data_IF_492716373763
#
_entry.id   IF_492716373763
#
_cell.length_a   1.000
_cell.length_b   1.000
_cell.length_c   1.000
_cell.angle_alpha   90.00
_cell.angle_beta   90.00
_cell.angle_gamma   90.00
#
_symmetry.space_group_name_H-M   'P 1'
#
loop_
_entity.id
_entity.type
_entity.pdbx_description
1 polymer ?
#
# COMPACT_ATOMS: atom_id res chain seq x y z
N UNK A 1 7.24 30.92 -35.21
CA UNK A 1 7.19 31.82 -35.66
C UNK A 1 6.26 33.18 -35.08
N UNK A 2 6.10 34.64 -35.47
CA UNK A 2 5.86 35.28 -34.46
C UNK A 2 4.18 35.26 -34.12
N UNK A 3 3.69 34.04 -33.93
CA UNK A 3 2.32 33.90 -33.31
C UNK A 3 2.52 34.41 -31.39
N UNK A 4 3.46 34.03 -31.03
CA UNK A 4 3.37 34.26 -29.65
C UNK A 4 3.53 32.74 -28.98
N UNK A 5 3.66 31.76 -29.36
CA UNK A 5 3.41 30.18 -28.72
C UNK A 5 4.02 30.50 -27.58
N UNK A 6 5.54 30.65 -27.15
CA UNK A 6 5.26 30.76 -25.82
C UNK A 6 5.28 31.78 -25.10
N UNK A 7 4.54 33.18 -25.05
CA UNK A 7 4.11 33.49 -24.47
C UNK A 7 2.52 32.95 -24.05
N UNK A 8 2.11 31.71 -24.89
CA UNK A 8 0.66 31.03 -24.70
C UNK A 8 1.17 29.38 -23.88
N UNK A 9 2.49 29.34 -23.45
CA UNK A 9 2.75 28.31 -22.94
C UNK A 9 3.13 29.21 -21.42
N UNK A 10 3.85 30.13 -21.32
CA UNK A 10 4.01 31.00 -19.97
C UNK A 10 2.84 31.15 -19.71
N UNK A 11 1.46 31.75 -20.12
CA UNK A 11 0.15 32.03 -19.60
C UNK A 11 -0.16 30.54 -19.26
N UNK A 12 -0.54 29.23 -19.98
CA UNK A 12 -1.04 28.20 -19.11
C UNK A 12 -0.29 27.83 -17.95
N UNK A 13 0.96 28.15 -17.76
CA UNK A 13 2.05 27.79 -17.22
C UNK A 13 1.49 28.64 -15.44
N UNK A 14 0.74 30.06 -15.79
CA UNK A 14 0.32 30.84 -14.81
C UNK A 14 -0.80 30.02 -14.32
N UNK A 15 -1.41 30.32 -15.34
CA UNK A 15 -3.21 29.07 -14.99
C UNK A 15 -2.90 28.34 -14.29
N UNK A 16 -2.47 27.22 -14.72
CA UNK A 16 -1.73 26.55 -13.85
C UNK A 16 -1.04 26.48 -12.41
N UNK A 17 -0.01 27.31 -12.01
CA UNK A 17 0.21 27.58 -10.56
C UNK A 17 -1.31 28.44 -9.76
N UNK A 18 -1.89 29.21 -10.52
CA UNK A 18 -2.95 29.39 -10.32
C UNK A 18 -4.53 28.33 -9.54
N UNK A 19 -4.72 27.69 -10.42
CA UNK A 19 -5.00 26.75 -10.18
C UNK A 19 -5.12 25.82 -8.87
N UNK A 20 -3.71 25.02 -9.09
CA UNK A 20 -3.77 24.53 -7.44
C UNK A 20 -2.41 25.10 -6.29
N UNK A 21 -3.08 27.27 -6.22
CA UNK A 21 -2.21 27.39 -5.58
C UNK A 21 -0.64 27.61 -5.08
N UNK A 22 0.18 27.00 -5.82
CA UNK A 22 1.40 27.27 -5.62
C UNK A 22 2.11 27.66 -7.18
N UNK A 23 3.36 28.42 -6.25
CA UNK A 23 4.31 28.58 -7.39
C UNK A 23 5.08 27.85 -7.62
N UNK A 24 5.07 26.77 -8.40
CA UNK A 24 5.99 25.43 -9.24
C UNK A 24 7.21 26.17 -9.69
N UNK A 25 7.85 25.70 -9.43
CA UNK A 25 9.44 26.25 -10.25
C UNK A 25 9.36 25.13 -12.12
N UNK A 26 9.95 26.18 -12.72
CA UNK A 26 9.98 25.73 -14.11
C UNK A 26 10.98 25.55 -14.69
N UNK A 27 11.88 24.45 -15.24
CA UNK A 27 12.61 24.02 -15.96
C UNK A 27 12.30 24.50 -17.69
N UNK A 28 13.59 25.47 -18.20
CA UNK A 28 13.17 25.82 -19.50
C UNK A 28 14.14 24.96 -20.64
N UNK A 29 13.75 23.62 -21.38
CA UNK A 29 15.00 23.21 -22.27
C UNK A 29 14.82 24.03 -23.67
N UNK A 30 16.04 24.96 -24.32
CA UNK A 30 16.04 25.58 -25.44
C UNK A 30 16.75 24.29 -26.28
N UNK A 31 15.93 24.50 -27.70
CA UNK A 31 16.93 23.59 -28.46
C UNK A 31 18.27 23.33 -28.68
N UNK A 32 18.48 22.02 -28.43
CA UNK A 32 19.78 21.21 -29.03
C UNK A 32 20.78 21.48 -27.76
N UNK A 33 20.08 21.29 -26.65
CA UNK A 33 20.63 21.39 -25.05
C UNK A 33 20.79 19.96 -24.69
N UNK A 34 22.42 19.51 -25.08
CA UNK A 34 22.71 18.05 -24.24
C UNK A 34 22.75 17.64 -22.75
N UNK A 35 22.76 18.81 -21.86
CA UNK A 35 22.71 18.54 -20.82
C UNK A 35 21.77 19.84 -20.32
N UNK A 36 21.15 18.95 -18.98
CA UNK A 36 20.37 19.59 -18.00
C UNK A 36 20.23 20.64 -16.89
N UNK A 37 21.74 21.27 -17.08
CA UNK A 37 22.19 21.96 -16.29
C UNK A 37 21.05 23.10 -15.07
N UNK A 38 21.33 23.11 -13.91
CA UNK A 38 20.05 23.92 -13.35
C UNK A 38 19.08 23.12 -13.31
N UNK A 39 18.95 21.87 -13.72
CA UNK A 39 17.75 21.21 -13.07
C UNK A 39 17.75 20.35 -12.02
N UNK A 40 16.97 20.84 -10.88
CA UNK A 40 17.12 20.24 -9.56
C UNK A 40 15.56 19.76 -8.69
N UNK A 41 14.76 19.44 -10.15
CA UNK A 41 13.23 18.49 -9.52
C UNK A 41 11.86 20.18 -9.89
N UNK A 42 12.29 20.52 -10.74
CA UNK A 42 11.31 21.38 -10.80
C UNK A 42 9.89 20.80 -11.33
N UNK A 43 8.62 20.93 -11.22
CA UNK A 43 7.24 19.95 -11.28
C UNK A 43 7.24 20.62 -12.95
N UNK A 44 7.38 21.57 -13.24
CA UNK A 44 7.10 21.71 -14.73
C UNK A 44 8.14 21.87 -15.64
N UNK A 45 8.41 21.26 -16.44
CA UNK A 45 9.12 21.33 -17.97
C UNK A 45 8.55 21.68 -18.81
N UNK A 46 9.17 23.18 -19.51
CA UNK A 46 9.11 23.71 -20.72
C UNK A 46 10.05 23.39 -22.07
N UNK A 47 9.58 23.15 -22.76
CA UNK A 47 10.55 22.88 -24.16
C UNK A 47 9.66 24.28 -25.17
N UNK A 48 10.91 24.94 -25.37
CA UNK A 48 10.72 26.39 -26.28
C UNK A 48 11.33 26.08 -27.54
N UNK A 49 10.22 26.36 -28.53
CA UNK A 49 10.95 26.30 -30.02
C UNK A 49 11.15 24.39 -30.38
N UNK A 50 10.43 23.54 -29.97
CA UNK A 50 10.66 22.03 -30.23
C UNK A 50 10.92 21.71 -31.01
N UNK A 51 11.92 20.60 -31.62
CA UNK A 51 12.21 20.13 -32.98
C UNK A 51 12.81 21.49 -33.74
N UNK A 52 13.31 22.16 -33.41
CA UNK A 52 13.53 23.44 -34.61
C UNK A 52 14.91 23.33 -34.30
N UNK A 53 15.68 21.91 -34.40
CA UNK A 53 17.52 21.59 -34.45
C UNK A 53 16.83 21.38 -36.90
N UNK A 54 18.04 21.20 -37.23
CA UNK A 54 18.19 21.18 -38.82
C UNK A 54 18.34 19.46 -38.70
N UNK A 55 17.87 18.49 -40.45
CA UNK A 55 17.62 17.90 -40.64
C UNK A 55 19.30 16.98 -40.38
N UNK A 56 19.39 16.15 -39.83
CA UNK A 56 20.39 15.23 -39.59
C UNK A 56 21.49 15.45 -38.27
N UNK A 57 20.92 16.08 -36.93
CA UNK A 57 21.50 15.61 -36.02
C UNK A 57 20.55 15.25 -35.29
N UNK A 58 20.65 14.52 -34.29
CA UNK A 58 20.09 14.10 -33.13
C UNK A 58 19.44 14.78 -32.45
N UNK A 59 17.72 14.64 -32.92
CA UNK A 59 17.50 15.34 -32.24
C UNK A 59 16.62 15.17 -30.45
N UNK A 60 17.52 15.77 -29.30
CA UNK A 60 17.69 15.25 -28.04
C UNK A 60 16.44 15.81 -27.94
N UNK A 61 16.00 16.46 -27.69
CA UNK A 61 14.15 16.90 -27.57
C UNK A 61 13.36 15.85 -27.55
N UNK A 62 13.11 15.01 -29.29
CA UNK A 62 12.27 14.03 -28.49
C UNK A 62 12.59 12.85 -28.25
N UNK A 63 13.91 12.57 -28.33
CA UNK A 63 14.11 11.10 -26.81
C UNK A 63 13.82 11.95 -25.76
N UNK A 64 14.32 13.28 -25.31
CA UNK A 64 14.12 13.71 -23.82
C UNK A 64 12.51 13.78 -23.39
N UNK A 65 11.61 13.57 -24.56
CA UNK A 65 10.09 13.97 -24.38
C UNK A 65 9.59 12.73 -23.92
N UNK A 66 9.99 11.83 -24.68
CA UNK A 66 9.56 10.25 -25.14
C UNK A 66 9.90 9.25 -23.45
N UNK A 67 11.29 9.77 -22.39
CA UNK A 67 11.51 9.98 -21.49
C UNK A 67 10.95 10.22 -20.32
N UNK A 68 10.57 11.52 -20.52
CA UNK A 68 9.81 12.01 -19.58
C UNK A 68 7.95 11.89 -19.57
N UNK A 69 7.64 11.27 -20.39
CA UNK A 69 6.49 10.72 -20.90
C UNK A 69 6.09 9.37 -20.57
N UNK A 70 6.73 8.38 -20.06
CA UNK A 70 6.87 7.06 -19.83
C UNK A 70 6.52 6.71 -18.36
N UNK A 71 6.46 5.72 -17.52
CA UNK A 71 6.35 5.20 -15.90
C UNK A 71 7.78 4.81 -15.62
N UNK A 72 8.80 4.93 -16.73
CA UNK A 72 10.49 4.59 -16.27
C UNK A 72 11.17 5.65 -15.52
N UNK A 73 11.85 5.62 -14.72
CA UNK A 73 12.49 6.28 -14.26
C UNK A 73 13.52 6.64 -15.29
N UNK A 74 13.58 8.37 -15.26
CA UNK A 74 14.41 8.95 -15.83
C UNK A 74 15.32 9.84 -15.42
N UNK A 75 17.04 9.81 -15.49
CA UNK A 75 18.00 10.49 -15.32
C UNK A 75 18.37 11.49 -16.51
N UNK A 76 17.97 12.70 -16.31
CA UNK A 76 18.48 13.65 -16.98
C UNK A 76 20.10 13.58 -17.60
N UNK A 77 20.86 13.91 -18.34
CA UNK A 77 21.89 13.88 -18.68
C UNK A 77 22.47 15.36 -18.28
N UNK A 78 23.17 15.41 -17.48
CA UNK A 78 23.77 16.44 -16.68
C UNK A 78 25.53 16.73 -16.87
N UNK A 79 25.95 17.91 -16.81
CA UNK A 79 27.73 18.14 -17.24
C UNK A 79 28.13 18.33 -16.03
N UNK A 80 27.67 18.49 -14.55
CA UNK A 80 28.39 18.01 -13.63
C UNK A 80 27.97 16.74 -12.58
N UNK A 81 29.23 16.07 -12.34
CA UNK A 81 29.09 14.95 -11.57
C UNK A 81 28.40 14.91 -10.37
N UNK A 82 28.30 16.12 -9.72
CA UNK A 82 27.30 16.18 -8.48
C UNK A 82 26.11 15.94 -8.91
N UNK A 83 25.38 16.71 -9.87
CA UNK A 83 23.67 16.53 -10.20
C UNK A 83 23.46 15.29 -10.42
N UNK A 84 23.94 14.48 -10.97
CA UNK A 84 24.22 13.03 -11.66
C UNK A 84 22.94 11.96 -10.67
N UNK A 85 22.46 12.48 -9.75
CA UNK A 85 21.33 11.56 -8.85
C UNK A 85 20.08 12.22 -8.75
N UNK A 86 19.82 13.09 -9.81
CA UNK A 86 18.44 13.63 -9.62
C UNK A 86 17.21 13.14 -10.78
N UNK A 87 16.51 12.86 -10.11
CA UNK A 87 15.27 11.39 -11.54
C UNK A 87 14.18 12.69 -11.55
N UNK A 88 13.99 12.97 -13.30
CA UNK A 88 12.94 13.60 -13.67
C UNK A 88 11.63 13.45 -13.14
N UNK A 89 11.16 14.05 -12.21
CA UNK A 89 9.57 13.96 -12.13
C UNK A 89 8.09 14.99 -12.52
N UNK A 90 8.80 15.30 -13.19
CA UNK A 90 7.82 16.55 -13.71
C UNK A 90 6.04 16.03 -13.77
N UNK A 91 5.51 17.25 -13.45
CA UNK A 91 3.50 17.39 -13.13
C UNK A 91 3.20 17.36 -14.35
N UNK A 92 3.78 18.33 -14.88
CA UNK A 92 3.46 18.99 -16.19
C UNK A 92 4.73 18.95 -17.35
N UNK A 93 4.54 18.06 -18.30
CA UNK A 93 5.45 19.17 -19.66
C UNK A 93 4.40 20.19 -20.79
N UNK A 94 5.34 21.10 -21.10
CA UNK A 94 4.60 21.91 -21.61
C UNK A 94 5.76 22.31 -23.62
N UNK A 95 4.82 22.10 -24.23
CA UNK A 95 5.67 22.31 -25.29
C UNK A 95 5.41 23.02 -26.41
N UNK A 96 5.89 24.01 -26.86
CA UNK A 96 5.95 24.69 -28.42
C UNK A 96 6.70 24.16 -29.16
N UNK A 97 5.81 24.02 -30.46
CA UNK A 97 6.41 23.63 -31.80
C UNK A 97 6.25 24.58 -33.24
N UNK A 98 7.16 24.48 -34.28
CA UNK A 98 6.55 24.93 -35.75
C UNK A 98 6.18 23.81 -36.30
N UNK A 99 6.41 22.82 -35.99
CA UNK A 99 6.07 21.66 -36.83
C UNK A 99 4.93 20.95 -35.87
N UNK A 100 4.09 20.55 -36.57
CA UNK A 100 2.92 19.55 -36.46
C UNK A 100 3.60 18.00 -35.76
N UNK A 101 4.78 17.52 -35.99
CA UNK A 101 5.40 16.47 -35.23
C UNK A 101 6.28 16.67 -35.54
N UNK A 102 7.69 15.50 -35.22
CA UNK A 102 8.64 15.16 -35.40
C UNK A 102 9.03 14.91 -36.56
N UNK A 103 10.38 14.96 -37.10
CA UNK A 103 11.06 14.57 -38.61
C UNK A 103 11.65 13.21 -38.13
N UNK A 104 11.75 12.23 -39.31
CA UNK A 104 11.95 10.76 -39.41
C UNK A 104 13.50 10.99 -38.62
N UNK A 105 14.31 12.36 -39.18
CA UNK A 105 15.69 11.93 -38.67
C UNK A 105 15.51 12.31 -37.19
N UNK A 106 14.93 12.40 -36.31
CA UNK A 106 15.15 12.35 -34.92
C UNK A 106 15.52 11.47 -34.09
N UNK A 107 15.46 10.19 -34.62
CA UNK A 107 15.75 9.14 -34.00
C UNK A 107 14.88 7.93 -33.20
N UNK A 108 13.28 8.89 -33.21
CA UNK A 108 12.65 8.16 -33.10
C UNK A 108 12.39 6.99 -34.43
N UNK A 109 12.17 5.72 -34.24
CA UNK A 109 11.79 5.01 -35.23
C UNK A 109 10.15 5.39 -35.43
N UNK A 110 9.24 4.62 -34.69
CA UNK A 110 7.74 4.84 -34.91
C UNK A 110 7.28 6.17 -34.23
N UNK A 111 6.98 7.33 -34.80
CA UNK A 111 6.51 8.80 -35.26
C UNK A 111 5.47 8.72 -34.06
N UNK A 112 4.44 7.21 -34.63
CA UNK A 112 3.19 7.35 -34.06
C UNK A 112 3.15 7.11 -32.58
N UNK A 113 4.39 6.25 -32.01
CA UNK A 113 4.87 6.80 -30.32
C UNK A 113 5.05 7.81 -30.10
N UNK A 114 6.26 8.46 -30.64
CA UNK A 114 5.94 9.98 -30.33
C UNK A 114 4.57 10.52 -30.01
N UNK A 115 3.58 10.54 -31.14
CA UNK A 115 2.47 11.75 -31.31
C UNK A 115 1.66 11.03 -30.00
N UNK A 116 1.12 9.71 -29.84
CA UNK A 116 0.32 9.42 -28.40
C UNK A 116 0.52 9.90 -27.75
N UNK A 117 2.20 10.01 -27.13
CA UNK A 117 2.05 10.68 -25.74
C UNK A 117 2.08 12.22 -25.39
N UNK A 118 1.14 12.80 -26.84
CA UNK A 118 1.00 14.36 -26.94
C UNK A 118 -0.56 14.09 -26.05
N UNK A 119 -0.96 14.21 -24.26
CA UNK A 119 -2.26 14.19 -23.96
C UNK A 119 -3.29 15.61 -24.31
N UNK A 120 -2.82 16.58 -24.61
CA UNK A 120 -3.40 17.72 -25.48
C UNK A 120 -2.36 17.98 -25.98
N UNK A 121 -3.56 18.19 -27.89
CA UNK A 121 -2.51 18.51 -29.06
C UNK A 121 -2.85 19.88 -29.38
N UNK A 122 -2.55 20.88 -30.03
CA UNK A 122 -3.36 22.67 -29.70
C UNK A 122 -3.15 22.59 -31.42
N UNK A 123 -3.46 23.57 -32.45
CA UNK A 123 -3.03 24.11 -33.44
C UNK A 123 -3.31 25.36 -32.97
N UNK A 124 -2.37 26.44 -33.11
CA UNK A 124 -2.66 27.94 -33.06
C UNK A 124 -2.86 28.46 -34.19
N UNK A 125 -3.30 29.11 -34.42
CA UNK A 125 -3.30 30.22 -36.16
C UNK A 125 -3.96 31.69 -35.52
N UNK A 126 -3.35 32.31 -36.50
CA UNK A 126 -3.72 33.48 -36.32
C UNK A 126 -3.75 34.46 -37.83
N UNK A 127 -5.79 34.31 -37.70
CA UNK A 127 -6.53 34.16 -38.94
C UNK A 127 -5.96 35.57 -39.89
N UNK A 128 -6.18 36.42 -38.75
CA UNK A 128 -6.20 38.07 -39.15
C UNK A 128 -4.50 38.18 -39.71
N UNK A 129 -3.36 37.54 -39.44
CA UNK A 129 -2.41 38.14 -39.45
C UNK A 129 -1.38 37.14 -40.77
N UNK A 130 -1.37 35.65 -40.72
CA UNK A 130 -1.04 34.86 -41.11
C UNK A 130 -1.44 34.72 -43.12
N UNK A 131 -0.56 34.88 -43.73
CA UNK A 131 -0.96 35.03 -45.30
C UNK A 131 -1.44 36.45 -45.87
N UNK A 132 -1.79 37.68 -44.46
CA UNK A 132 -2.22 38.96 -44.76
C UNK A 132 -0.96 40.08 -44.87
N UNK A 133 -0.12 39.30 -43.56
CA UNK A 133 0.83 40.65 -43.31
C UNK A 133 2.56 40.03 -43.63
N UNK A 134 3.01 40.59 -44.76
CA UNK A 134 4.66 39.95 -44.98
C UNK A 134 5.65 40.86 -44.19
N UNK A 135 5.05 41.91 -43.33
CA UNK A 135 6.17 42.47 -42.37
C UNK A 135 5.65 41.29 -41.47
N UNK A 136 7.13 40.78 -40.83
CA UNK A 136 7.40 39.55 -39.56
C UNK A 136 7.59 40.80 -38.38
N UNK A 137 7.74 41.76 -37.98
CA UNK A 137 8.17 42.33 -37.12
C UNK A 137 7.64 43.50 -36.27
N UNK A 138 6.90 44.15 -37.33
CA UNK A 138 6.72 45.36 -37.38
C UNK A 138 5.03 45.89 -38.06
N UNK A 139 4.45 44.82 -37.89
CA UNK A 139 2.92 45.08 -38.41
C UNK A 139 1.95 45.70 -37.56
N UNK A 140 0.72 46.59 -37.89
CA UNK A 140 0.25 46.75 -36.76
C UNK A 140 -0.98 46.30 -36.27
N UNK A 141 -1.27 45.07 -36.59
CA UNK A 141 -1.78 43.89 -35.32
C UNK A 141 -0.45 43.34 -34.21
N UNK A 142 0.32 43.13 -34.22
CA UNK A 142 1.23 43.06 -33.41
C UNK A 142 1.24 44.38 -32.52
N UNK A 143 1.28 45.54 -32.94
CA UNK A 143 1.53 47.38 -32.30
C UNK A 143 -0.17 47.42 -31.62
N UNK A 144 -0.92 47.13 -32.45
CA UNK A 144 -2.11 47.31 -31.74
C UNK A 144 -2.34 46.11 -30.39
N UNK A 145 -1.51 45.08 -30.27
CA UNK A 145 -1.55 44.11 -29.29
C UNK A 145 -0.67 44.47 -28.21
N UNK A 146 0.48 44.67 -28.53
CA UNK A 146 1.26 45.37 -27.87
C UNK A 146 0.75 46.70 -26.76
N UNK A 147 0.17 47.17 -27.60
CA UNK A 147 -1.07 48.28 -26.90
C UNK A 147 -1.81 48.06 -26.28
N UNK A 148 -2.72 47.36 -26.72
CA UNK A 148 -3.86 46.65 -25.77
C UNK A 148 -3.45 45.87 -24.08
N UNK A 149 -1.63 45.59 -24.61
CA UNK A 149 -1.17 44.55 -23.36
C UNK A 149 -1.04 46.46 -22.58
N UNK A 150 -0.27 47.34 -22.81
CA UNK A 150 0.26 48.60 -21.98
C UNK A 150 -1.37 49.23 -21.49
N UNK A 151 -2.24 49.23 -22.08
CA UNK A 151 -3.66 49.67 -21.64
C UNK A 151 -4.84 48.87 -20.94
N UNK A 152 -4.16 47.28 -20.71
CA UNK A 152 -4.99 46.85 -20.11
C UNK A 152 -3.93 45.62 -18.94
N UNK A 153 -2.95 45.69 -19.36
CA UNK A 153 -2.16 45.20 -18.63
C UNK A 153 -1.85 43.37 -18.39
N UNK A 154 -2.86 43.07 -19.29
CA UNK A 154 -3.21 41.70 -19.06
C UNK A 154 -2.63 41.49 -20.88
N UNK A 155 -2.17 39.58 -21.18
CA UNK A 155 -2.33 39.68 -22.47
C UNK A 155 -3.43 38.75 -22.80
N UNK A 156 -4.65 39.32 -23.49
CA UNK A 156 -5.56 38.57 -24.16
C UNK A 156 -5.23 37.73 -25.55
N UNK A 157 -5.06 36.33 -25.79
CA UNK A 157 -5.26 35.66 -27.00
C UNK A 157 -6.49 35.24 -27.91
N UNK A 158 -7.07 36.34 -28.06
CA UNK A 158 -8.47 36.83 -28.21
C UNK A 158 -8.13 36.75 -30.14
N UNK A 159 -7.24 37.52 -30.47
CA UNK A 159 -7.03 36.97 -31.54
C UNK A 159 -6.26 36.02 -32.65
N UNK A 160 -6.10 35.37 -31.60
CA UNK A 160 -5.85 33.40 -31.84
C UNK A 160 -6.79 33.07 -31.55
N UNK A 161 -6.87 31.76 -32.98
CA UNK A 161 -7.58 30.50 -33.02
C UNK A 161 -6.61 29.30 -32.77
N UNK A 162 -7.38 28.60 -31.56
CA UNK A 162 -6.69 27.59 -31.07
C UNK A 162 -7.72 26.68 -31.30
N UNK A 163 -6.90 25.04 -31.56
CA UNK A 163 -7.94 24.14 -31.91
C UNK A 163 -6.95 23.47 -31.56
N UNK A 164 -8.18 22.26 -31.14
CA UNK A 164 -8.17 20.74 -30.09
C UNK A 164 -7.41 19.75 -31.30
N UNK A 165 -6.44 19.24 -31.86
CA UNK A 165 -6.63 18.02 -32.62
C UNK A 165 -6.42 17.00 -31.97
N UNK A 166 -6.48 15.41 -32.77
CA UNK A 166 -5.99 14.13 -32.53
C UNK A 166 -4.60 14.33 -32.42
N UNK A 167 -3.86 13.92 -31.19
CA UNK A 167 -2.38 14.09 -30.80
C UNK A 167 -1.68 13.38 -32.47
N UNK A 168 -2.16 11.73 -32.78
CA UNK A 168 -1.58 11.01 -33.64
C UNK A 168 -2.20 11.66 -35.42
N UNK A 169 -1.34 12.33 -35.63
CA UNK A 169 -1.27 13.22 -37.27
C UNK A 169 -0.69 12.65 -38.34
N UNK A 170 0.07 11.46 -37.71
CA UNK A 170 0.74 10.26 -38.76
C UNK A 170 -0.19 9.24 -39.44
N UNK A 171 -1.36 9.61 -39.74
CA UNK A 171 -1.94 8.28 -40.30
C UNK A 171 -1.29 7.90 -41.24
N UNK A 172 -0.69 6.67 -41.46
CA UNK A 172 0.07 5.87 -42.37
C UNK A 172 -0.69 4.93 -42.62
N UNK A 173 -1.88 6.05 -44.09
CA UNK A 173 -2.01 5.12 -44.96
C UNK A 173 -1.22 4.65 -46.19
N UNK A 174 -1.12 3.46 -46.13
CA UNK A 174 0.01 3.16 -47.92
C UNK A 174 0.65 3.86 -48.47
N UNK A 175 2.07 3.87 -48.74
CA UNK A 175 2.83 5.09 -49.67
C UNK A 175 2.20 6.88 -49.45
N UNK A 176 1.57 6.79 -49.53
CA UNK A 176 1.47 8.43 -49.30
C UNK A 176 1.13 8.91 -47.56
N UNK A 177 1.87 9.64 -46.99
CA UNK A 177 1.83 9.79 -45.75
C UNK A 177 0.92 11.60 -46.27
N UNK A 178 -0.61 11.30 -45.77
CA UNK A 178 -1.53 12.30 -45.75
C UNK A 178 -1.89 12.57 -44.31
N UNK A 179 -1.37 13.66 -43.80
CA UNK A 179 -2.06 13.76 -42.17
C UNK A 179 -3.09 14.88 -42.49
N UNK A 180 -4.28 13.67 -41.85
CA UNK A 180 -5.14 13.57 -42.15
C UNK A 180 -5.85 14.85 -40.34
N UNK A 181 -5.89 15.80 -40.49
CA UNK A 181 -6.29 16.34 -39.17
C UNK A 181 -7.42 16.50 -38.84
N UNK A 182 -8.35 15.95 -37.71
CA UNK A 182 -9.56 15.44 -37.01
C UNK A 182 -9.82 16.77 -36.48
N UNK A 183 -10.76 17.98 -36.64
CA UNK A 183 -10.73 19.19 -35.80
C UNK A 183 -11.78 18.71 -34.88
N UNK A 184 -11.23 18.95 -33.35
CA UNK A 184 -12.52 18.52 -32.76
C UNK A 184 -13.35 20.19 -31.76
N UNK A 185 -12.56 20.79 -31.79
CA UNK A 185 -13.20 22.29 -31.38
C UNK A 185 -12.53 23.54 -31.40
N UNK A 186 -12.97 24.78 -31.76
CA UNK A 186 -12.40 25.77 -30.73
C UNK A 186 -12.30 25.50 -29.14
N UNK A 187 -11.01 26.36 -28.91
CA UNK A 187 -10.61 26.62 -27.85
C UNK A 187 -10.18 27.46 -27.16
N UNK A 188 -10.18 27.99 -25.98
CA UNK A 188 -9.39 28.97 -25.02
C UNK A 188 -8.25 28.24 -24.48
N UNK A 189 -7.30 29.18 -23.40
CA UNK A 189 -6.16 29.24 -22.50
C UNK A 189 -6.75 28.51 -21.52
N UNK A 190 -7.97 29.02 -21.09
CA UNK A 190 -8.94 28.37 -19.47
C UNK A 190 -8.96 26.53 -20.30
N UNK A 191 -9.72 26.88 -21.46
CA UNK A 191 -10.54 25.36 -21.65
C UNK A 191 -8.97 24.12 -21.60
N UNK A 192 -7.83 24.86 -22.52
CA UNK A 192 -6.70 23.60 -22.35
C UNK A 192 -6.14 23.37 -21.30
N UNK A 193 -6.20 24.45 -19.99
CA UNK A 193 -6.01 23.96 -18.64
C UNK A 193 -7.12 23.04 -18.20
N UNK A 194 -7.95 23.13 -18.61
CA UNK A 194 -9.15 22.49 -17.46
C UNK A 194 -8.74 21.22 -17.98
N UNK A 195 -8.68 21.03 -19.23
CA UNK A 195 -7.77 19.63 -20.03
C UNK A 195 -7.14 18.93 -19.37
N UNK A 196 -5.96 19.62 -19.26
CA UNK A 196 -4.67 19.22 -18.40
C UNK A 196 -5.12 19.19 -17.21
N UNK A 197 -5.36 19.49 -16.07
CA UNK A 197 -6.15 19.37 -14.62
C UNK A 197 -6.53 18.02 -14.62
N UNK A 198 -7.84 17.85 -15.49
CA UNK A 198 -8.88 16.91 -15.32
C UNK A 198 -7.62 15.19 -15.66
N UNK A 199 -7.05 15.25 -16.78
CA UNK A 199 -6.20 14.21 -17.17
C UNK A 199 -5.15 13.87 -16.00
N UNK A 200 -4.94 14.73 -14.96
CA UNK A 200 -3.97 14.45 -14.42
C UNK A 200 -4.44 13.70 -12.91
N UNK A 201 -6.00 14.52 -12.80
CA UNK A 201 -6.39 13.85 -11.54
C UNK A 201 -6.99 12.84 -12.08
N UNK A 202 -7.40 12.72 -13.27
CA UNK A 202 -7.74 11.11 -13.34
C UNK A 202 -6.58 9.90 -13.60
N UNK A 203 -5.65 10.57 -13.59
CA UNK A 203 -4.22 9.25 -13.78
C UNK A 203 -3.75 10.05 -12.37
N UNK A 204 -4.01 10.75 -11.35
CA UNK A 204 -3.57 10.56 -9.81
C UNK A 204 -4.40 9.39 -9.24
N UNK A 205 -5.72 9.49 -9.71
CA UNK A 205 -6.63 8.49 -9.39
C UNK A 205 -6.90 7.06 -9.72
N UNK A 206 -6.52 6.96 -10.36
CA UNK A 206 -5.67 5.62 -11.51
C UNK A 206 -4.85 5.17 -10.72
N UNK A 207 -3.39 5.90 -10.53
CA UNK A 207 -2.82 5.43 -10.06
C UNK A 207 -2.46 4.88 -7.83
N UNK A 208 -3.24 6.21 -7.37
CA UNK A 208 -3.88 6.09 -5.97
C UNK A 208 -4.60 4.83 -6.08
N UNK A 209 -5.44 4.28 -6.64
CA UNK A 209 -6.44 3.51 -6.90
C UNK A 209 -5.18 2.05 -7.19
N UNK A 210 -4.20 1.77 -7.79
CA UNK A 210 -3.28 0.82 -8.13
C UNK A 210 -2.64 0.63 -6.79
N UNK A 211 -2.28 1.74 -6.26
CA UNK A 211 -1.48 1.45 -4.89
C UNK A 211 -2.36 1.16 -4.06
N UNK A 212 -3.22 1.26 -3.64
CA UNK A 212 -4.42 0.88 -3.14
C UNK A 212 -4.60 -0.49 -3.11
N UNK A 213 -4.74 -1.11 -3.99
CA UNK A 213 -4.76 -2.22 -4.97
C UNK A 213 -3.68 -2.98 -4.69
N UNK A 214 -2.78 -2.67 -4.64
CA UNK A 214 -1.33 -3.10 -4.35
C UNK A 214 -1.39 -3.79 -2.81
N UNK A 215 -1.35 -2.39 -1.94
CA UNK A 215 -1.19 -2.68 -0.36
C UNK A 215 -2.23 -3.07 0.15
N UNK A 216 -3.40 -3.44 -0.65
CA UNK A 216 -4.81 -4.17 -0.31
C UNK A 216 -4.63 -5.86 -0.50
N UNK A 217 -3.72 -6.05 -1.90
CA UNK A 217 -3.04 -7.58 -2.28
C UNK A 217 -2.01 -7.79 -0.82
N UNK A 218 -1.35 -6.98 -0.69
CA UNK A 218 -0.07 -7.20 -0.29
C UNK A 218 -0.61 -7.09 1.23
N UNK A 219 -1.93 -6.34 1.61
CA UNK A 219 -2.78 -6.81 3.06
C UNK A 219 -3.22 -8.00 3.06
N UNK A 220 -3.93 -8.50 2.15
CA UNK A 220 -4.92 -9.80 1.93
C UNK A 220 -3.09 -11.03 1.34
N UNK A 221 -2.50 -10.80 0.73
CA UNK A 221 -1.80 -11.55 0.25
C UNK A 221 -0.18 -12.28 1.85
N UNK A 222 -0.17 -10.67 2.55
CA UNK A 222 -0.23 -10.73 4.13
C UNK A 222 -1.53 -10.93 4.61
N UNK A 223 -2.05 -12.10 3.83
CA UNK A 223 -2.69 -13.02 4.72
C UNK A 223 -1.05 -13.98 5.34
N UNK A 224 -0.32 -13.31 6.05
CA UNK A 224 0.08 -13.58 7.33
C UNK A 224 1.26 -15.00 6.99
N UNK A 225 2.68 -14.65 7.05
CA UNK A 225 3.04 -15.54 8.42
C UNK A 225 2.30 -15.99 9.57
N UNK A 226 1.15 -16.69 9.35
CA UNK A 226 0.19 -17.19 10.43
C UNK A 226 0.72 -18.60 10.56
N UNK A 227 1.41 -18.64 11.36
CA UNK A 227 1.15 -19.91 12.21
C UNK A 227 -0.63 -20.62 12.05
N UNK A 228 -1.17 -21.44 11.67
CA UNK A 228 -2.53 -21.49 11.67
C UNK A 228 -3.10 -21.21 13.33
N UNK A 229 -1.66 -21.30 14.25
CA UNK A 229 -2.79 -20.86 15.51
C UNK A 229 -1.59 -19.96 16.18
N UNK A 230 -2.11 -18.88 16.99
CA UNK A 230 -0.23 -18.74 18.11
C UNK A 230 0.04 -19.73 18.68
N UNK A 231 1.38 -19.43 19.13
CA UNK A 231 2.05 -20.93 20.20
C UNK A 231 1.35 -20.84 21.72
N UNK A 232 0.75 -19.59 21.89
CA UNK A 232 0.13 -19.42 23.42
C UNK A 232 -0.98 -19.42 22.97
N UNK A 233 -1.48 -20.30 24.05
CA UNK A 233 -2.87 -21.31 23.60
C UNK A 233 -3.90 -20.55 25.01
N UNK A 234 -4.60 -19.71 25.31
CA UNK A 234 -5.31 -19.48 26.15
C UNK A 234 -6.71 -20.09 26.91
N UNK A 235 -6.46 -20.56 27.80
CA UNK A 235 -8.24 -21.12 28.53
C UNK A 235 -8.41 -20.22 28.98
N UNK A 236 -9.67 -19.49 28.95
CA UNK A 236 -9.85 -18.04 29.53
C UNK A 236 -11.29 -18.13 30.30
N UNK A 237 -11.22 -17.90 31.89
CA UNK A 237 -12.84 -18.20 32.37
C UNK A 237 -12.71 -18.07 33.89
N UNK A 238 -13.74 -17.57 34.73
CA UNK A 238 -14.00 -17.96 36.17
C UNK A 238 -13.25 -19.01 36.65
N UNK A 239 -13.12 -18.96 38.01
CA UNK A 239 -12.50 -20.43 38.83
C UNK A 239 -13.98 -21.06 38.78
N UNK A 240 -13.83 -22.58 38.57
CA UNK A 240 -14.71 -23.45 38.69
C UNK A 240 -15.14 -24.17 37.26
N UNK A 241 -15.11 -23.23 36.34
CA UNK A 241 -15.56 -23.92 34.82
C UNK A 241 -15.06 -24.58 34.20
N UNK A 242 -14.03 -25.95 35.13
CA UNK A 242 -13.57 -26.49 34.21
C UNK A 242 -12.12 -26.75 33.80
N UNK A 243 -11.54 -25.72 34.25
CA UNK A 243 -10.19 -25.37 32.94
C UNK A 243 -9.16 -26.39 33.14
N UNK A 244 -8.98 -26.76 34.54
CA UNK A 244 -7.73 -27.35 35.17
C UNK A 244 -8.25 -29.18 34.84
N UNK A 245 -9.55 -29.61 34.69
CA UNK A 245 -9.79 -30.67 34.23
C UNK A 245 -9.50 -30.65 32.49
N UNK A 246 -9.62 -29.63 31.90
CA UNK A 246 -9.74 -30.07 30.70
C UNK A 246 -8.03 -30.13 30.53
N UNK A 247 -7.02 -29.41 31.11
CA UNK A 247 -5.56 -29.37 31.07
C UNK A 247 -5.18 -30.28 31.69
N UNK A 248 -5.45 -31.20 32.36
CA UNK A 248 -5.16 -32.69 33.05
C UNK A 248 -5.44 -33.17 31.64
N UNK A 249 -6.59 -33.89 30.98
CA UNK A 249 -7.07 -34.23 30.16
C UNK A 249 -6.06 -33.94 29.20
N UNK A 250 -5.53 -32.92 28.81
CA UNK A 250 -4.39 -32.62 27.77
C UNK A 250 -3.05 -33.34 28.13
N UNK A 251 -2.59 -33.04 29.32
CA UNK A 251 -1.66 -33.60 30.11
C UNK A 251 -1.73 -35.13 29.95
N UNK A 252 -3.02 -35.20 30.56
CA UNK A 252 -2.22 -37.17 30.40
C UNK A 252 -2.19 -37.24 28.73
N UNK A 253 -2.80 -36.68 27.54
CA UNK A 253 -2.71 -37.19 26.33
C UNK A 253 -1.14 -37.09 25.75
N UNK A 254 -0.61 -35.73 26.14
CA UNK A 254 0.91 -35.91 25.90
C UNK A 254 1.65 -36.66 26.96
N UNK A 255 1.16 -37.05 28.16
CA UNK A 255 1.73 -37.93 28.81
C UNK A 255 3.62 -37.57 29.39
N UNK A 256 4.82 -37.69 29.48
CA UNK A 256 6.14 -37.27 29.26
C UNK A 256 6.23 -36.00 28.45
N UNK A 257 5.94 -36.26 27.31
CA UNK A 257 5.85 -35.06 26.34
C UNK A 257 5.86 -33.78 26.77
N UNK A 258 4.74 -33.71 28.10
CA UNK A 258 4.07 -32.58 28.26
C UNK A 258 5.09 -32.07 29.60
N UNK A 259 5.26 -30.87 29.52
CA UNK A 259 5.55 -30.48 30.90
C UNK A 259 4.68 -29.73 31.41
N UNK A 260 4.09 -30.02 32.62
CA UNK A 260 3.41 -29.17 33.49
C UNK A 260 3.56 -28.61 34.40
N UNK A 261 3.57 -27.34 34.67
CA UNK A 261 3.83 -26.26 35.40
C UNK A 261 2.63 -26.27 36.74
N UNK A 262 3.11 -26.55 37.78
CA UNK A 262 2.27 -26.84 39.16
C UNK A 262 2.73 -25.50 40.09
N UNK A 263 3.68 -25.04 40.23
CA UNK A 263 4.40 -24.60 41.20
C UNK A 263 5.11 -23.42 41.08
N UNK A 264 5.37 -22.24 41.98
CA UNK A 264 6.92 -21.01 41.18
C UNK A 264 7.82 -21.48 41.35
N UNK A 265 8.22 -22.74 41.56
CA UNK A 265 9.94 -23.14 41.24
C UNK A 265 9.88 -23.43 40.29
N UNK A 266 8.28 -24.16 39.44
CA UNK A 266 8.64 -24.74 38.25
C UNK A 266 8.64 -23.52 37.28
N UNK A 267 7.95 -22.33 37.43
CA UNK A 267 7.69 -21.72 36.58
C UNK A 267 8.48 -20.72 36.66
N UNK A 268 9.30 -20.23 37.76
CA UNK A 268 10.70 -19.56 37.48
C UNK A 268 11.33 -20.24 36.23
N UNK A 269 11.72 -21.38 36.92
CA UNK A 269 12.31 -22.27 35.83
C UNK A 269 12.14 -22.29 34.39
N UNK A 270 10.61 -21.96 34.41
CA UNK A 270 10.63 -21.82 32.84
C UNK A 270 10.69 -20.42 32.60
N UNK A 271 10.53 -19.77 32.85
CA UNK A 271 10.58 -18.41 32.66
C UNK A 271 12.34 -17.99 32.45
N UNK A 272 13.01 -18.37 33.57
CA UNK A 272 14.31 -18.44 33.58
C UNK A 272 14.93 -19.26 32.27
N UNK A 273 14.81 -20.00 31.80
CA UNK A 273 15.11 -21.02 30.01
C UNK A 273 14.61 -20.09 29.13
N UNK A 274 13.21 -19.50 29.19
CA UNK A 274 12.47 -18.83 28.30
C UNK A 274 12.08 -20.45 27.11
N UNK A 275 12.03 -20.89 27.38
CA UNK A 275 11.90 -22.63 26.57
C UNK A 275 11.59 -23.28 27.16
N UNK A 276 10.56 -24.44 26.78
CA UNK A 276 10.19 -25.95 26.87
C UNK A 276 11.86 -26.59 27.54
N UNK A 277 11.39 -27.25 28.39
CA UNK A 277 12.73 -28.82 28.47
C UNK A 277 12.56 -29.68 27.34
N UNK A 278 14.22 -29.58 26.89
CA UNK A 278 14.50 -30.48 25.64
C UNK A 278 13.77 -32.22 26.09
N UNK A 279 12.89 -32.59 24.44
CA UNK A 279 12.10 -33.16 24.22
C UNK A 279 10.79 -33.52 24.29
N UNK A 280 10.34 -31.75 25.41
CA UNK A 280 8.99 -32.10 25.33
C UNK A 280 7.81 -31.24 23.73
N UNK A 281 6.75 -31.39 23.74
CA UNK A 281 5.93 -31.19 22.77
C UNK A 281 5.02 -30.01 23.43
N UNK A 282 4.72 -29.89 24.80
CA UNK A 282 3.88 -28.89 25.15
C UNK A 282 4.22 -28.44 26.24
N UNK A 283 3.95 -27.50 26.98
CA UNK A 283 3.51 -26.81 28.30
C UNK A 283 2.77 -26.20 28.51
N UNK A 284 2.31 -26.98 29.74
CA UNK A 284 1.07 -26.95 30.16
C UNK A 284 1.01 -25.73 31.46
N UNK A 285 0.38 -24.84 31.92
CA UNK A 285 0.56 -23.91 32.99
C UNK A 285 -0.83 -24.17 34.03
N UNK A 286 -1.26 -24.66 34.78
CA UNK A 286 -2.92 -25.68 34.63
C UNK A 286 -3.73 -23.81 35.40
N UNK A 287 -3.06 -23.26 36.29
CA UNK A 287 -3.66 -21.96 36.49
C UNK A 287 -2.67 -21.06 36.90
N UNK A 288 -2.61 -20.16 36.01
CA UNK A 288 -1.75 -18.54 35.85
C UNK A 288 -1.98 -17.79 37.29
N UNK A 289 -3.40 -17.98 37.54
CA UNK A 289 -3.20 -17.12 38.98
C UNK A 289 -2.88 -17.87 40.87
N UNK A 290 -1.99 -19.13 40.14
CA UNK A 290 -1.50 -19.43 41.11
C UNK A 290 0.37 -19.21 41.15
N UNK A 291 0.57 -18.10 40.12
CA UNK A 291 1.80 -17.85 40.41
C UNK A 291 1.71 -16.46 40.25
N UNK A 292 0.43 -15.64 40.66
CA UNK A 292 0.77 -13.99 41.30
C UNK A 292 1.81 -13.65 41.90
N UNK A 293 2.18 -14.60 42.80
CA UNK A 293 2.97 -14.02 43.77
C UNK A 293 4.81 -14.08 43.26
N UNK A 294 4.80 -15.03 42.39
CA UNK A 294 6.12 -14.76 41.54
C UNK A 294 6.82 -13.80 41.54
N UNK A 295 8.34 -13.44 41.47
CA UNK A 295 8.85 -12.17 41.00
C UNK A 295 9.25 -12.77 39.31
N UNK A 296 8.77 -13.46 39.21
CA UNK A 296 9.30 -14.17 37.20
C UNK A 296 7.85 -13.65 36.69
N UNK A 297 6.71 -13.50 36.93
CA UNK A 297 5.21 -13.43 36.68
C UNK A 297 5.10 -12.31 35.37
N UNK A 298 6.02 -11.02 35.98
CA UNK A 298 6.26 -9.92 34.89
C UNK A 298 6.74 -9.95 33.67
N UNK A 299 8.36 -10.72 33.79
CA UNK A 299 8.92 -11.42 32.96
C UNK A 299 8.36 -12.35 31.84
N UNK A 300 7.78 -12.99 32.39
CA UNK A 300 6.77 -14.22 32.11
C UNK A 300 5.52 -13.43 30.65
N UNK A 301 4.84 -12.66 31.22
CA UNK A 301 3.84 -11.83 30.21
C UNK A 301 4.74 -11.07 29.40
N UNK A 302 5.69 -10.50 29.65
CA UNK A 302 6.38 -9.69 28.52
C UNK A 302 7.15 -11.10 27.30
N UNK A 303 7.64 -12.49 27.68
CA UNK A 303 7.95 -12.86 27.07
C UNK A 303 7.07 -13.95 26.85
N UNK A 304 5.34 -13.89 26.85
CA UNK A 304 4.29 -14.71 26.03
C UNK A 304 4.22 -13.40 24.99
N UNK A 305 4.56 -12.26 24.82
CA UNK A 305 3.94 -11.61 23.29
C UNK A 305 5.19 -11.65 22.90
N UNK A 306 6.47 -11.73 23.10
CA UNK A 306 8.18 -11.68 22.40
C UNK A 306 7.67 -13.47 21.91
N UNK A 307 7.42 -13.95 22.24
CA UNK A 307 7.48 -15.11 21.63
C UNK A 307 6.29 -15.14 20.52
N UNK A 308 5.25 -14.76 20.37
CA UNK A 308 4.20 -14.31 19.44
C UNK A 308 4.87 -14.17 18.52
N UNK A 309 6.16 -13.31 18.25
CA UNK A 309 6.35 -12.29 17.29
C UNK A 309 8.40 -13.38 16.87
N UNK A 310 8.61 -14.25 17.87
CA UNK A 310 9.56 -14.81 17.54
C UNK A 310 8.96 -16.51 17.54
N UNK A 311 8.45 -17.18 16.77
CA UNK A 311 7.96 -18.22 16.43
C UNK A 311 9.39 -19.11 15.31
N UNK A 312 9.98 -20.40 15.57
CA UNK A 312 10.45 -20.97 15.05
C UNK A 312 9.90 -22.59 14.79
N UNK A 313 10.52 -23.23 13.54
CA UNK A 313 10.46 -24.84 13.88
C UNK A 313 10.29 -25.22 15.27
N UNK A 314 10.62 -24.92 16.21
CA UNK A 314 11.16 -25.87 17.21
C UNK A 314 10.23 -24.68 18.89
N UNK A 315 9.24 -24.01 18.16
CA UNK A 315 8.43 -22.91 19.10
C UNK A 315 7.50 -24.45 19.61
N UNK A 316 7.65 -25.08 20.70
CA UNK A 316 6.58 -25.68 21.72
C UNK A 316 5.62 -24.32 21.92
N UNK A 317 4.46 -25.35 21.84
CA UNK A 317 2.79 -24.42 22.03
C UNK A 317 3.05 -24.61 24.09
N UNK A 318 2.35 -23.04 24.46
CA UNK A 318 2.18 -23.33 26.02
C UNK A 318 0.61 -22.89 25.96
N UNK A 319 0.22 -23.29 26.57
CA UNK A 319 -1.34 -24.06 27.32
C UNK A 319 -1.51 -23.13 28.27
N UNK A 320 -2.31 -22.33 28.53
CA UNK A 320 -2.64 -21.70 29.81
C UNK A 320 -4.46 -21.91 30.11
N UNK A 321 -3.99 -22.15 31.93
CA UNK A 321 -5.41 -22.17 32.02
C UNK A 321 -5.34 -20.37 32.51
N UNK A 322 -6.64 -19.74 32.52
CA UNK A 322 -6.62 -18.25 33.06
C UNK A 322 -7.28 -17.80 33.61
N UNK A 323 -7.63 -17.17 34.46
CA UNK A 323 -8.29 -16.01 35.49
C UNK A 323 -7.82 -15.08 35.16
N UNK A 324 -9.20 -14.34 34.17
CA UNK A 324 -8.72 -12.75 33.75
C UNK A 324 -8.32 -11.68 34.99
N UNK A 325 -9.77 -11.93 35.64
CA UNK A 325 -9.53 -10.72 37.07
C UNK A 325 -8.58 -10.60 37.90
N UNK A 326 -7.64 -11.72 38.37
CA UNK A 326 -6.50 -11.24 39.03
C UNK A 326 -5.50 -10.90 38.51
N UNK A 327 -5.05 -11.37 37.15
CA UNK A 327 -4.01 -11.40 35.75
C UNK A 327 -3.94 -10.09 35.50
N UNK A 328 -5.09 -9.53 34.99
CA UNK A 328 -5.06 -7.78 34.61
C UNK A 328 -3.96 -6.95 35.04
N UNK A 329 -4.43 -6.91 36.79
CA UNK A 329 -3.35 -5.79 37.23
C UNK A 329 -1.85 -6.50 36.89
N UNK A 330 -1.41 -7.17 36.85
CA UNK A 330 -0.12 -7.83 36.57
C UNK A 330 0.07 -7.77 35.29
N UNK A 331 -0.61 -7.74 34.00
CA UNK A 331 -0.81 -7.51 32.56
C UNK A 331 -0.30 -5.80 32.30
N UNK A 332 -1.27 -5.01 33.02
CA UNK A 332 -0.75 -3.43 33.48
C UNK A 332 0.56 -3.21 33.47
N UNK A 333 0.86 -3.98 34.73
CA UNK A 333 1.97 -3.20 35.53
C UNK A 333 3.46 -3.98 34.70
N UNK A 334 3.19 -5.11 34.32
CA UNK A 334 4.52 -5.45 32.90
C UNK A 334 4.51 -4.72 31.78
N UNK A 335 3.23 -4.08 31.07
CA UNK A 335 3.04 -2.89 30.27
C UNK A 335 3.09 -1.43 30.41
N UNK A 336 3.85 -0.97 31.75
CA UNK A 336 3.88 0.22 32.21
C UNK A 336 2.10 1.01 31.89
N UNK A 337 1.34 0.76 31.78
CA UNK A 337 0.16 1.08 31.59
C UNK A 337 -0.02 1.83 32.62
N UNK A 338 -0.65 3.28 31.61
CA UNK A 338 -1.31 3.96 32.71
C UNK A 338 -2.84 3.72 33.24
N UNK A 339 -3.07 4.36 34.49
CA UNK A 339 -4.56 3.78 34.95
C UNK A 339 -5.34 4.70 34.32
N UNK A 340 -5.90 4.33 33.04
CA UNK A 340 -6.57 4.91 32.03
C UNK A 340 -7.56 3.87 31.41
N UNK A 341 -9.02 3.67 31.37
CA UNK A 341 -9.83 2.80 31.18
C UNK A 341 -9.25 2.82 29.39
N UNK A 342 -8.89 3.69 28.73
CA UNK A 342 -9.14 3.47 27.32
C UNK A 342 -7.32 2.51 27.06
N UNK A 343 -6.37 3.53 27.41
CA UNK A 343 -5.10 2.07 27.79
C UNK A 343 -5.00 1.16 28.06
N UNK A 344 -6.06 0.46 29.18
CA UNK A 344 -5.89 -0.59 29.71
C UNK A 344 -6.40 -1.34 28.97
N UNK A 345 -7.59 -1.06 28.31
CA UNK A 345 -8.15 -1.87 27.23
C UNK A 345 -7.59 -2.35 26.29
N UNK A 346 -7.07 -0.95 25.86
CA UNK A 346 -5.93 -1.47 24.29
C UNK A 346 -4.85 -2.41 24.87
N UNK A 347 -3.98 -2.40 25.83
CA UNK A 347 -3.40 -3.29 26.08
C UNK A 347 -3.77 -4.85 26.62
N UNK A 348 -4.85 -4.76 27.58
CA UNK A 348 -5.77 -6.51 27.20
C UNK A 348 -5.73 -6.53 26.14
N UNK A 349 -6.51 -5.70 25.28
CA UNK A 349 -6.59 -6.21 23.71
C UNK A 349 -5.17 -7.07 23.02
N UNK A 350 -4.82 -6.09 22.95
CA UNK A 350 -3.02 -6.48 22.47
C UNK A 350 -2.45 -7.88 22.98
N UNK A 351 -2.50 -7.61 24.43
CA UNK A 351 -1.91 -8.96 25.17
C UNK A 351 -2.77 -10.03 24.49
N UNK A 352 -4.26 -10.13 24.67
CA UNK A 352 -4.41 -11.29 24.23
C UNK A 352 -5.10 -11.52 22.75
N UNK A 353 -4.45 -10.78 22.19
CA UNK A 353 -4.57 -11.19 20.67
C UNK A 353 -3.39 -12.14 20.19
N UNK A 354 -2.48 -12.11 21.46
CA UNK A 354 -1.24 -13.11 21.06
C UNK A 354 -1.43 -14.76 21.29
N UNK A 355 -2.78 -15.06 21.41
CA UNK A 355 -3.06 -16.00 21.91
C UNK A 355 -4.16 -16.64 20.82
N UNK A 356 -4.17 -17.65 20.94
CA UNK A 356 -5.35 -18.88 20.43
C UNK A 356 -6.28 -18.89 21.80
N UNK A 357 -7.78 -18.15 21.57
CA UNK A 357 -8.11 -17.90 22.77
C UNK A 357 -9.99 -19.49 23.20
N UNK A 358 -9.69 -19.90 24.03
CA UNK A 358 -10.66 -20.84 24.27
C UNK A 358 -11.57 -20.04 25.28
N UNK A 359 -12.96 -19.54 25.36
CA UNK A 359 -13.56 -18.90 26.49
C UNK A 359 -14.54 -19.88 27.13
N UNK A 360 -14.45 -20.25 28.47
CA UNK A 360 -15.63 -20.70 29.40
C UNK A 360 -16.39 -19.62 30.33
N UNK A 361 -17.79 -20.05 30.60
CA UNK A 361 -18.25 -18.91 31.28
C UNK A 361 -19.45 -20.18 32.33
N UNK A 362 -20.07 -19.90 33.18
CA UNK A 362 -21.37 -20.31 33.54
C UNK A 362 -22.60 -20.07 32.78
N UNK A 363 -23.22 -21.07 32.25
CA UNK A 363 -25.13 -21.05 32.06
C UNK A 363 -25.55 -19.97 32.91
N UNK A 364 -26.12 -18.64 32.33
CA UNK A 364 -27.05 -17.68 33.17
C UNK A 364 -27.78 -18.82 33.43
N UNK A 365 -28.41 -19.35 33.40
CA UNK A 365 -29.49 -20.34 34.18
C UNK A 365 -29.12 -21.15 35.30
N UNK A 366 -28.02 -21.16 35.58
CA UNK A 366 -27.39 -22.06 36.39
C UNK A 366 -27.52 -21.57 37.59
N UNK A 367 -27.20 -20.30 37.50
CA UNK A 367 -28.10 -19.45 38.79
C UNK A 367 -28.86 -19.76 39.30
N UNK A 368 -30.35 -19.63 38.60
CA UNK A 368 -31.78 -19.11 38.23
C UNK A 368 -31.85 -20.40 39.07
N UNK A 369 -32.01 -21.98 38.03
CA UNK A 369 -32.10 -22.91 38.30
C UNK A 369 -31.33 -23.54 39.80
N UNK A 370 -30.60 -22.85 40.57
CA UNK A 370 -30.10 -23.29 41.95
C UNK A 370 -30.97 -22.24 43.01
N UNK A 371 -31.84 -21.57 42.52
CA UNK A 371 -32.85 -20.98 43.22
C UNK A 371 -32.21 -19.86 44.64
N UNK A 372 -30.73 -19.91 44.00
CA UNK A 372 -29.93 -19.32 44.84
C UNK A 372 -29.90 -17.57 44.72
N UNK A 373 -29.88 -16.63 45.84
CA UNK A 373 -29.60 -15.69 45.64
C UNK A 373 -28.52 -15.58 45.87
N UNK A 374 -27.49 -14.78 44.96
CA UNK A 374 -25.76 -14.97 44.73
C UNK A 374 -25.02 -14.76 45.99
N UNK A 375 -26.00 -13.73 46.90
CA UNK A 375 -25.40 -13.84 48.35
C UNK A 375 -25.57 -14.66 49.46
N UNK A 376 -26.09 -15.82 48.99
CA UNK A 376 -26.24 -16.82 49.91
C UNK A 376 -25.77 -18.45 50.41
N UNK A 377 -24.22 -18.23 49.35
CA UNK A 377 -24.36 -19.22 49.41
C UNK A 377 -22.86 -19.99 50.45
N UNK A 378 -22.94 -20.57 51.31
CA UNK A 378 -21.84 -21.62 52.45
C UNK A 378 -20.96 -22.04 51.77
N UNK A 379 -21.26 -22.80 50.04
CA UNK A 379 -20.94 -23.38 49.31
C UNK A 379 -20.20 -23.49 48.24
N UNK A 380 -18.50 -23.66 48.00
CA UNK A 380 -18.17 -23.06 46.96
C UNK A 380 -18.63 -23.54 45.67
N UNK A 381 -19.08 -23.21 44.48
CA UNK A 381 -19.71 -23.77 43.30
C UNK A 381 -18.62 -24.81 42.68
N UNK A 382 -17.83 -24.86 42.32
CA UNK A 382 -17.20 -26.09 42.43
C UNK A 382 -17.13 -27.27 42.94
N UNK A 383 -17.11 -27.34 44.16
CA UNK A 383 -17.12 -28.29 45.25
C UNK A 383 -19.11 -28.58 44.60
N UNK A 384 -20.23 -27.66 44.28
CA UNK A 384 -21.33 -28.28 44.47
C UNK A 384 -21.48 -28.87 42.42
N UNK A 385 -20.47 -28.09 41.58
CA UNK A 385 -20.44 -29.25 40.30
C UNK A 385 -19.98 -29.94 40.01
N UNK A 386 -18.54 -30.10 41.50
CA UNK A 386 -18.13 -31.70 41.51
C UNK A 386 -19.25 -32.54 41.95
N UNK A 387 -20.60 -32.36 42.47
CA UNK A 387 -21.43 -33.53 43.56
C UNK A 387 -22.26 -33.94 42.36
N UNK A 388 -22.69 -32.62 41.32
CA UNK A 388 -23.84 -32.97 40.77
C UNK A 388 -23.18 -33.79 39.53
N UNK A 389 -21.87 -33.89 39.02
CA UNK A 389 -21.08 -34.35 37.58
C UNK A 389 -21.16 -35.79 38.75
N UNK A 390 -21.03 -36.24 40.03
CA UNK A 390 -20.63 -37.67 40.33
C UNK A 390 -21.44 -38.48 40.65
N UNK A 391 -22.67 -37.32 41.41
CA UNK A 391 -24.09 -38.45 41.93
C UNK A 391 -25.35 -37.84 41.01
N UNK A 392 -25.37 -37.35 39.76
CA UNK A 392 -26.34 -37.37 38.69
C UNK A 392 -26.21 -37.25 37.42
N UNK A 393 -24.79 -37.95 37.40
CA UNK A 393 -24.41 -38.42 35.67
C UNK A 393 -24.49 -37.23 34.80
N UNK A 394 -24.88 -35.88 35.20
CA UNK A 394 -24.71 -34.98 34.12
C UNK A 394 -23.29 -34.29 33.70
N UNK A 395 -22.78 -33.91 32.17
CA UNK A 395 -22.62 -33.13 31.64
C UNK A 395 -22.13 -31.79 31.78
N UNK A 396 -20.43 -31.72 31.82
CA UNK A 396 -20.28 -30.33 32.27
C UNK A 396 -20.87 -29.34 31.22
N UNK A 397 -20.91 -29.59 30.14
CA UNK A 397 -21.21 -28.89 29.01
C UNK A 397 -23.39 -28.45 29.41
N UNK A 398 -23.64 -29.25 30.26
CA UNK A 398 -24.97 -28.25 30.79
C UNK A 398 -24.92 -27.40 31.59
N UNK A 399 -23.63 -27.17 32.35
CA UNK A 399 -23.45 -25.94 33.44
C UNK A 399 -22.49 -25.05 32.96
N UNK A 400 -21.65 -25.41 32.05
CA UNK A 400 -20.57 -24.54 31.64
C UNK A 400 -20.42 -24.60 29.96
N UNK A 401 -20.40 -23.17 29.71
CA UNK A 401 -20.78 -22.36 28.11
C UNK A 401 -19.32 -22.50 27.75
N UNK A 402 -18.85 -23.41 26.22
CA UNK A 402 -17.22 -23.24 26.05
C UNK A 402 -17.44 -22.73 24.68
N UNK A 403 -16.56 -21.97 24.34
CA UNK A 403 -16.56 -20.93 23.01
C UNK A 403 -15.31 -20.75 22.33
N UNK A 404 -14.79 -21.16 20.93
CA UNK A 404 -14.03 -20.83 20.51
C UNK A 404 -13.95 -19.38 19.37
N UNK A 405 -13.01 -18.71 19.58
CA UNK A 405 -13.88 -17.28 19.02
C UNK A 405 -15.06 -16.75 18.65
N UNK A 406 -15.49 -16.97 20.24
CA UNK A 406 -16.85 -16.80 20.13
C UNK A 406 -17.67 -18.06 19.68
N UNK A 407 -17.42 -19.04 19.11
CA UNK A 407 -18.50 -20.26 18.23
C UNK A 407 -18.49 -21.03 19.46
N UNK A 408 -19.26 -21.46 19.89
CA UNK A 408 -20.19 -22.61 20.57
C UNK A 408 -19.41 -23.83 20.52
N UNK A 409 -18.40 -24.56 21.52
CA UNK A 409 -18.01 -25.62 20.81
C UNK A 409 -17.95 -26.14 22.30
N UNK A 410 -17.97 -27.89 22.25
CA UNK A 410 -17.78 -28.53 23.51
C UNK A 410 -16.91 -28.80 24.60
N UNK A 411 -16.72 -29.18 25.82
CA UNK A 411 -15.49 -29.12 26.28
C UNK A 411 -14.61 -30.34 25.59
N UNK A 412 -15.35 -31.72 25.24
CA UNK A 412 -14.46 -32.99 24.36
C UNK A 412 -13.94 -32.11 23.07
N UNK A 413 -14.70 -31.43 22.17
CA UNK A 413 -13.98 -30.65 21.01
C UNK A 413 -12.76 -29.48 21.83
N UNK A 414 -12.76 -29.12 22.68
CA UNK A 414 -11.54 -28.58 23.38
C UNK A 414 -10.62 -29.33 23.54
N UNK A 415 -10.50 -30.16 24.09
CA UNK A 415 -9.77 -30.83 24.36
C UNK A 415 -8.97 -31.76 23.31
N UNK A 416 -10.00 -32.44 21.90
CA UNK A 416 -9.39 -32.75 20.75
C UNK A 416 -8.50 -32.21 20.06
N UNK A 417 -9.00 -30.53 19.94
CA UNK A 417 -8.30 -29.08 19.48
C UNK A 417 -6.95 -28.76 20.08
N UNK A 418 -6.60 -29.29 21.27
CA UNK A 418 -5.59 -28.77 22.49
C UNK A 418 -4.36 -30.15 21.91
N UNK A 419 -5.23 -31.17 22.25
CA UNK A 419 -4.18 -32.18 21.94
C UNK A 419 -3.95 -32.46 20.64
N UNK A 420 -4.44 -31.38 19.59
CA UNK A 420 -3.71 -32.13 18.38
C UNK A 420 -3.05 -30.47 18.15
N UNK A 421 -3.03 -29.71 19.13
CA UNK A 421 -2.28 -28.25 18.57
C UNK A 421 -0.20 -28.79 18.41
N UNK A 422 -0.70 -28.13 17.31
CA UNK A 422 0.88 -28.23 16.83
C UNK A 422 1.75 -26.73 16.08
N UNK A 423 2.55 -26.21 16.85
CA UNK A 423 3.41 -25.35 15.76
C UNK A 423 4.09 -25.27 14.59
N UNK A 424 3.05 -25.13 13.76
CA UNK A 424 3.22 -25.38 12.19
C UNK A 424 4.44 -24.16 11.41
N UNK A 425 5.20 -24.42 11.28
CA UNK A 425 5.87 -23.42 10.76
C UNK A 425 5.55 -23.63 8.98
N UNK A 426 4.82 -22.93 8.32
CA UNK A 426 4.49 -22.81 7.06
C UNK A 426 5.63 -22.06 6.27
N UNK A 427 6.99 -22.64 5.64
CA UNK A 427 7.75 -22.02 4.93
C UNK A 427 6.62 -21.11 3.35
N UNK A 428 6.71 -20.07 3.97
CA UNK A 428 6.41 -19.22 2.56
C UNK A 428 7.63 -19.18 2.02
N UNK A 429 7.54 -19.66 1.20
CA UNK A 429 8.29 -19.47 0.05
C UNK A 429 8.13 -18.28 -0.88
N UNK A 430 8.29 -17.32 -0.28
CA UNK A 430 8.29 -16.04 -1.58
C UNK A 430 8.43 -15.94 -1.99
N UNK A 431 8.47 -17.19 -3.65
CA UNK A 431 8.65 -16.59 -4.35
C UNK A 431 8.47 -15.00 -4.84
N UNK A 432 9.14 -14.26 -4.49
CA UNK A 432 8.61 -13.07 -5.01
C UNK A 432 9.58 -12.75 -6.35
N UNK A 433 8.86 -13.66 -7.28
CA UNK A 433 8.70 -13.13 -8.46
C UNK A 433 7.68 -11.82 -8.09
N UNK A 434 8.24 -10.99 -8.20
CA UNK A 434 7.21 -9.85 -9.34
C UNK A 434 7.11 -10.40 -10.75
N UNK A 435 5.33 -10.08 -10.80
CA UNK A 435 5.12 -10.36 -12.32
C UNK A 435 5.84 -9.83 -12.91
N UNK A 436 7.57 -10.78 -13.39
CA UNK A 436 8.30 -10.20 -14.92
C UNK A 436 7.03 -10.14 -16.18
N UNK A 437 5.74 -11.08 -16.04
CA UNK A 437 4.65 -10.42 -16.60
C UNK A 437 4.09 -9.17 -15.82
N UNK A 438 4.48 -8.02 -16.02
CA UNK A 438 4.48 -6.53 -16.56
C UNK A 438 3.63 -7.23 -17.70
N UNK A 439 2.09 -7.24 -18.45
CA UNK A 439 1.55 -7.61 -19.59
C UNK A 439 2.86 -7.35 -21.09
N UNK A 440 3.42 -8.26 -21.10
CA UNK A 440 4.49 -7.70 -22.50
C UNK A 440 3.75 -8.88 -23.57
N UNK A 441 2.31 -8.81 -23.57
CA UNK A 441 1.93 -8.97 -24.66
C UNK A 441 2.53 -7.33 -25.58
N UNK A 442 3.39 -6.99 -26.16
CA UNK A 442 3.78 -6.19 -26.98
C UNK A 442 2.45 -5.71 -28.10
N UNK A 443 2.58 -5.01 -27.70
CA UNK A 443 0.71 -4.33 -28.33
C UNK A 443 1.27 -4.90 -29.90
N UNK A 444 2.80 -5.01 -30.25
CA UNK A 444 2.39 -5.79 -31.89
C UNK A 444 3.66 -7.33 -31.61
N UNK A 445 3.20 -8.52 -32.10
CA UNK A 445 4.37 -8.95 -32.49
C UNK A 445 5.05 -9.08 -33.86
N UNK A 446 6.15 -8.69 -34.48
CA UNK A 446 6.69 -9.24 -35.67
C UNK A 446 7.38 -10.18 -35.73
N UNK A 447 6.30 -11.16 -36.39
CA UNK A 447 6.96 -12.30 -37.01
C UNK A 447 8.25 -12.09 -38.42
N UNK A 448 9.29 -12.25 -38.10
CA UNK A 448 9.94 -12.67 -39.77
C UNK A 448 10.32 -13.70 -39.86
N UNK A 449 10.18 -14.28 -40.94
CA UNK A 449 10.48 -15.96 -41.69
C UNK A 449 11.93 -15.19 -42.10
N UNK A 450 13.13 -15.34 -41.17
CA UNK A 450 14.52 -15.18 -41.58
C UNK A 450 14.66 -16.55 -41.62
N UNK A 451 15.47 -17.11 -43.25
CA UNK A 451 16.37 -18.02 -43.34
C UNK A 451 17.41 -17.62 -42.29
N UNK A 452 18.27 -18.86 -41.77
CA UNK A 452 19.38 -19.36 -41.09
C UNK A 452 20.68 -18.01 -41.59
N UNK A 453 20.28 -18.22 -42.58
CA UNK A 453 21.52 -17.35 -43.80
C UNK A 453 21.41 -16.28 -43.69
N UNK A 454 20.12 -15.47 -43.53
CA UNK A 454 19.86 -14.07 -43.28
C UNK A 454 20.03 -13.50 -41.79
N UNK A 455 20.17 -14.52 -40.82
CA UNK A 455 20.67 -14.10 -39.26
C UNK A 455 21.95 -14.48 -39.19
N UNK A 456 23.44 -14.91 -39.74
CA UNK A 456 24.12 -14.97 -39.97
C UNK A 456 24.95 -13.61 -40.91
#
# INVERSE_FOLDING_TARGET
TNLGKSRILNKVIQKLREHYGKDWEVFTLSKGTDHWNGFTGQEIIKFDDFAATRPGGENTDAMNLMNLKTSASFNPSMAALEEKNIMAKPKFIVVASNAPSIDLGSGVQDISAFERRRDVFVKIEWPGHEGTCNKISNCEHIKELADNLVRTGEENFDHLTMTILDPNVSVINGRNQKISIKQRALTSVDDIVGRMVTLEESYRAKYEKAIENIVRTQNNNVENKVFNEYPNIALIGPPGTGKSFILAAVASHYGQRAEVIKNDAQFEALVDRGRAEDGKSVVIIDDMSTHLGSSALIQFLKMVKDRSEMISENTVPWIMGINKAPLLPQIFKAFDTPDDVFAQAEIEQMFFRSFVKYTTAWKQNFFHRLGVKIGALKENPAERLKNNITNENKKVDDFVIFKKEDKLVTQKTIIDNLCQAKTVVQKVDIEMTMPEELPSVPDMYMKFSMTTEEFF
#
